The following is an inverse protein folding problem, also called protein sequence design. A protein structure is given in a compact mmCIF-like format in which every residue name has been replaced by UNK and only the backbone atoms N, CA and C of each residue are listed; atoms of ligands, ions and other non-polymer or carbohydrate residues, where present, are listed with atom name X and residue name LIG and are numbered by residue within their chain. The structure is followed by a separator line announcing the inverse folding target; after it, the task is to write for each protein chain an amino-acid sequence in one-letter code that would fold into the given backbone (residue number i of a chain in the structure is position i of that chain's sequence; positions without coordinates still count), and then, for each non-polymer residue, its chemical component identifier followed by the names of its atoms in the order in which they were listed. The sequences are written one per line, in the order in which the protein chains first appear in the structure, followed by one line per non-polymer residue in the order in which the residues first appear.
data_IF_606156639831
#
_entry.id   IF_606156639831
#
_cell.length_a   1.000
_cell.length_b   1.000
_cell.length_c   1.000
_cell.angle_alpha   90.00
_cell.angle_beta   90.00
_cell.angle_gamma   90.00
#
_symmetry.space_group_name_H-M   'P 1'
#
loop_
_entity.id
_entity.type
_entity.pdbx_description
1 polymer ?
#
# COMPACT_ATOMS: atom_id res chain seq x y z
N UNK A 1 52.40 -23.53 -41.32
CA UNK A 1 52.48 -22.43 -41.11
C UNK A 1 51.21 -21.60 -41.22
N UNK A 2 49.99 -22.10 -41.74
CA UNK A 2 48.86 -21.99 -41.65
C UNK A 2 47.95 -22.41 -40.74
N UNK A 3 48.12 -23.42 -39.94
CA UNK A 3 47.69 -24.02 -38.29
C UNK A 3 47.62 -23.17 -37.14
N UNK A 4 49.02 -22.76 -36.90
CA UNK A 4 49.38 -21.99 -35.44
C UNK A 4 48.82 -20.59 -35.83
N UNK A 5 48.32 -20.00 -36.76
CA UNK A 5 47.95 -18.17 -36.67
C UNK A 5 46.31 -18.68 -35.97
N UNK A 6 45.79 -19.42 -36.53
CA UNK A 6 44.37 -20.25 -35.99
C UNK A 6 43.81 -20.10 -34.41
N UNK A 7 45.38 -20.80 -33.46
CA UNK A 7 45.13 -21.45 -32.07
C UNK A 7 45.31 -20.04 -31.81
N UNK A 8 46.79 -19.45 -32.26
CA UNK A 8 46.80 -18.22 -31.17
C UNK A 8 45.61 -16.64 -30.91
N UNK A 9 44.93 -16.63 -32.49
CA UNK A 9 43.68 -15.94 -32.74
C UNK A 9 43.08 -15.98 -31.93
N UNK A 10 42.25 -17.25 -31.55
CA UNK A 10 41.20 -18.00 -30.58
C UNK A 10 41.62 -17.81 -29.27
N UNK A 11 42.92 -18.29 -28.94
CA UNK A 11 43.18 -18.20 -27.23
C UNK A 11 43.64 -16.53 -26.93
N UNK A 12 43.68 -15.29 -27.77
CA UNK A 12 43.47 -14.53 -27.37
C UNK A 12 42.12 -14.02 -27.43
N UNK A 13 41.11 -14.65 -28.07
CA UNK A 13 39.78 -13.69 -28.52
C UNK A 13 39.25 -14.68 -27.03
N UNK A 14 39.47 -15.72 -26.07
CA UNK A 14 39.03 -16.74 -25.28
C UNK A 14 39.50 -15.82 -24.06
N UNK A 15 40.96 -15.28 -24.07
CA UNK A 15 41.35 -14.28 -22.98
C UNK A 15 40.36 -13.24 -22.59
N UNK A 16 40.01 -11.99 -23.78
CA UNK A 16 38.86 -11.30 -23.75
C UNK A 16 37.83 -11.32 -23.01
N UNK A 17 37.63 -12.33 -24.01
CA UNK A 17 35.76 -12.90 -23.04
C UNK A 17 35.90 -13.25 -21.92
N UNK A 18 36.80 -13.56 -21.44
CA UNK A 18 37.22 -13.91 -19.96
C UNK A 18 36.93 -12.45 -18.99
N UNK A 19 37.83 -11.82 -19.61
CA UNK A 19 38.48 -10.13 -19.07
C UNK A 19 37.00 -9.73 -18.75
N UNK A 20 36.27 -9.40 -20.12
CA UNK A 20 35.20 -8.89 -19.83
C UNK A 20 33.86 -9.93 -19.78
N UNK A 21 34.13 -10.87 -19.26
CA UNK A 21 32.85 -11.74 -18.27
C UNK A 21 33.37 -10.97 -17.05
N UNK A 22 34.69 -11.34 -16.19
CA UNK A 22 34.93 -11.13 -14.84
C UNK A 22 34.91 -9.83 -14.99
N UNK A 23 34.82 -7.91 -15.54
CA UNK A 23 34.84 -7.26 -15.98
C UNK A 23 33.23 -6.39 -15.90
N UNK A 24 32.59 -7.37 -16.43
CA UNK A 24 30.95 -7.76 -16.20
C UNK A 24 30.29 -8.03 -14.84
N UNK A 25 31.27 -8.71 -14.42
CA UNK A 25 30.73 -9.82 -12.95
C UNK A 25 31.25 -8.87 -11.96
N UNK A 26 32.15 -8.09 -11.95
CA UNK A 26 33.06 -7.35 -10.82
C UNK A 26 32.41 -5.80 -11.30
N UNK A 27 31.76 -5.10 -12.25
CA UNK A 27 30.89 -4.14 -12.46
C UNK A 27 29.30 -4.54 -11.86
N UNK A 28 28.47 -5.73 -12.22
CA UNK A 28 27.46 -6.07 -11.48
C UNK A 28 27.61 -6.54 -9.86
N UNK A 29 28.61 -6.49 -9.08
CA UNK A 29 29.36 -7.21 -7.81
C UNK A 29 29.45 -5.78 -7.10
N UNK A 30 30.04 -4.94 -7.82
CA UNK A 30 30.00 -3.24 -7.39
C UNK A 30 28.71 -2.27 -7.35
N UNK A 31 27.91 -3.23 -8.88
CA UNK A 31 26.29 -1.95 -8.51
C UNK A 31 25.40 -2.92 -7.44
N UNK A 32 25.45 -3.94 -7.12
CA UNK A 32 25.19 -4.87 -6.00
C UNK A 32 24.74 -4.46 -4.96
N UNK A 33 26.70 -4.34 -4.66
CA UNK A 33 27.20 -3.65 -3.48
C UNK A 33 26.56 -1.90 -2.93
N UNK A 34 27.31 -1.33 -4.22
CA UNK A 34 26.17 -0.10 -4.37
C UNK A 34 24.47 0.25 -3.93
N UNK A 35 23.77 -0.79 -4.30
CA UNK A 35 22.64 -0.74 -4.19
C UNK A 35 22.39 -1.85 -2.48
N UNK A 36 22.81 -2.22 -2.25
CA UNK A 36 23.08 -2.80 -0.68
C UNK A 36 23.35 -1.55 0.59
N UNK A 37 24.11 -0.70 -0.10
CA UNK A 37 24.60 0.78 0.73
C UNK A 37 23.15 1.77 0.61
N UNK A 38 22.62 1.85 -0.72
CA UNK A 38 21.87 2.60 -0.34
C UNK A 38 20.33 1.72 0.08
N UNK A 39 20.29 0.28 0.19
CA UNK A 39 18.97 0.30 1.26
C UNK A 39 19.80 0.64 2.24
N UNK A 40 20.79 0.04 3.22
CA UNK A 40 21.14 0.34 4.12
C UNK A 40 20.71 1.67 4.99
N UNK A 41 21.25 2.58 3.72
CA UNK A 41 20.83 3.82 4.37
C UNK A 41 19.68 4.25 4.82
N UNK A 42 18.92 4.30 3.84
CA UNK A 42 17.42 4.54 3.77
C UNK A 42 16.88 3.43 4.86
N UNK A 43 17.68 2.76 5.71
CA UNK A 43 16.84 2.03 6.52
C UNK A 43 17.50 2.60 7.66
N UNK A 44 18.69 3.10 7.87
CA UNK A 44 18.47 3.49 9.42
C UNK A 44 18.14 5.27 8.99
N UNK A 45 18.55 5.44 7.86
CA UNK A 45 17.61 7.30 7.75
C UNK A 45 16.27 7.21 8.09
N UNK A 46 15.29 6.11 8.17
CA UNK A 46 13.96 6.00 8.25
C UNK A 46 13.59 5.92 9.96
N UNK A 47 14.47 4.56 10.34
CA UNK A 47 14.35 4.82 12.01
C UNK A 47 14.60 6.37 12.30
N UNK A 48 15.87 6.88 12.07
CA UNK A 48 16.39 8.13 12.66
C UNK A 48 14.98 9.21 12.62
N UNK A 49 14.59 8.96 11.46
CA UNK A 49 13.53 10.42 11.44
C UNK A 49 12.01 9.48 11.88
N UNK A 50 11.86 8.51 12.43
CA UNK A 50 10.97 7.97 13.31
C UNK A 50 11.49 8.27 15.04
N UNK A 51 12.71 8.23 14.97
CA UNK A 51 12.81 8.31 16.23
C UNK A 51 12.65 9.74 16.53
N UNK A 52 13.11 11.21 15.80
CA UNK A 52 12.78 12.40 15.58
C UNK A 52 11.05 12.85 15.56
N UNK A 53 10.58 11.93 14.79
CA UNK A 53 8.80 12.21 14.89
C UNK A 53 8.78 12.51 16.62
N UNK A 54 8.21 13.68 16.49
CA UNK A 54 7.09 14.28 18.17
C UNK A 54 5.91 13.37 18.22
N UNK A 55 5.14 12.66 19.17
CA UNK A 55 4.20 12.55 19.34
C UNK A 55 3.20 13.30 20.22
N UNK A 56 2.36 13.99 19.27
CA UNK A 56 1.45 14.74 20.24
C UNK A 56 0.00 13.81 20.78
N UNK A 57 -0.73 14.59 21.86
CA UNK A 57 -2.18 14.04 21.98
C UNK A 57 -2.84 13.39 21.05
N UNK A 58 -3.52 12.49 21.15
CA UNK A 58 -4.77 11.91 20.04
C UNK A 58 -5.69 11.41 21.37
N UNK A 59 -6.95 11.99 22.39
CA UNK A 59 -7.05 11.66 23.27
C UNK A 59 -8.53 11.09 23.08
N UNK A 60 -8.69 12.07 22.23
CA UNK A 60 -10.54 11.80 21.51
C UNK A 60 -10.74 10.65 20.43
N UNK A 61 -9.89 9.92 20.03
CA UNK A 61 -9.78 9.12 19.10
C UNK A 61 -9.36 7.90 20.00
N UNK A 62 -9.13 7.72 21.37
CA UNK A 62 -9.27 6.64 22.29
C UNK A 62 -10.29 6.62 23.14
N UNK A 63 -11.46 7.53 23.04
CA UNK A 63 -12.92 7.41 23.90
C UNK A 63 -13.58 6.19 23.67
N UNK A 64 -13.89 5.60 24.64
CA UNK A 64 -14.61 3.96 24.31
C UNK A 64 -15.68 3.96 23.36
N UNK A 65 -16.44 5.05 22.50
CA UNK A 65 -17.47 5.37 21.61
C UNK A 65 -16.55 6.04 20.14
N UNK A 66 -15.24 6.54 20.29
CA UNK A 66 -14.56 6.22 18.94
C UNK A 66 -14.27 5.14 18.39
N UNK A 67 -14.17 3.57 19.27
CA UNK A 67 -13.69 2.75 19.20
C UNK A 67 -13.91 2.01 17.80
N UNK A 68 -15.41 2.43 17.42
CA UNK A 68 -15.39 1.67 16.27
C UNK A 68 -15.85 2.77 15.02
N UNK A 69 -15.07 3.95 15.10
CA UNK A 69 -14.79 4.88 14.10
C UNK A 69 -13.44 4.96 13.74
N UNK A 70 -12.46 3.55 14.37
CA UNK A 70 -10.83 3.68 13.94
C UNK A 70 -10.62 2.42 13.18
N UNK A 71 -10.14 2.08 12.22
CA UNK A 71 -9.75 1.33 11.40
C UNK A 71 -8.67 0.07 11.96
N UNK A 72 -7.88 0.84 12.31
CA UNK A 72 -6.87 0.25 13.12
C UNK A 72 -6.28 1.14 13.99
N UNK A 73 -6.06 0.40 15.65
CA UNK A 73 -5.55 0.76 16.88
C UNK A 73 -4.58 1.74 17.54
N UNK A 74 -3.58 1.39 16.02
CA UNK A 74 -1.82 2.51 16.70
C UNK A 74 -1.93 3.52 15.31
N UNK A 75 -3.32 3.69 15.22
CA UNK A 75 -3.25 4.71 14.12
C UNK A 75 -4.63 5.86 14.22
N UNK A 76 -4.27 6.97 14.55
CA UNK A 76 -5.12 8.03 15.17
C UNK A 76 -4.87 9.29 14.70
N UNK A 77 -5.58 10.36 14.66
CA UNK A 77 -5.29 11.90 14.45
C UNK A 77 -4.94 11.77 15.65
N UNK A 78 -4.25 13.23 15.50
CA UNK A 78 -3.45 13.84 16.48
C UNK A 78 -5.02 14.71 17.32
N UNK A 79 -4.98 15.77 18.33
CA UNK A 79 -6.45 16.06 18.53
C UNK A 79 -6.12 17.47 18.07
N UNK A 80 -4.95 18.27 18.12
CA UNK A 80 -4.82 19.83 17.58
C UNK A 80 -4.76 19.79 16.04
N UNK A 81 -4.84 18.72 15.13
CA UNK A 81 -5.12 18.67 13.95
C UNK A 81 -6.11 17.85 13.27
N UNK A 82 -7.34 16.70 14.05
CA UNK A 82 -8.20 16.14 13.65
C UNK A 82 -9.08 16.94 13.03
N UNK A 83 -9.70 16.11 11.85
CA UNK A 83 -11.25 16.76 11.56
C UNK A 83 -12.43 16.70 12.48
N UNK A 84 -12.99 17.84 12.40
CA UNK A 84 -13.96 17.89 13.79
C UNK A 84 -15.38 17.92 12.31
N UNK A 85 -15.97 16.73 12.83
CA UNK A 85 -17.38 17.19 12.03
C UNK A 85 -18.00 18.26 12.77
N UNK A 86 -18.92 18.91 11.86
CA UNK A 86 -20.15 19.81 12.37
C UNK A 86 -21.55 19.28 12.05
N UNK A 87 -22.22 19.52 12.83
CA UNK A 87 -23.78 19.17 12.90
C UNK A 87 -24.32 17.59 13.17
N UNK A 88 -23.45 17.24 13.99
CA UNK A 88 -23.31 15.71 14.49
C UNK A 88 -23.54 15.53 16.00
N UNK A 89 -23.78 14.67 16.65
CA UNK A 89 -23.33 14.63 17.93
C UNK A 89 -22.62 13.74 18.45
N UNK A 90 -21.68 12.84 17.85
CA UNK A 90 -19.95 12.60 18.18
C UNK A 90 -19.12 13.47 16.75
N UNK A 91 -18.26 14.53 16.93
CA UNK A 91 -17.68 15.21 16.06
C UNK A 91 -16.64 14.16 15.66
N UNK A 92 -16.08 13.41 15.65
CA UNK A 92 -14.83 12.54 15.66
C UNK A 92 -14.64 11.80 14.15
N UNK A 93 -14.01 11.92 13.25
CA UNK A 93 -13.52 11.14 12.31
C UNK A 93 -12.15 11.07 12.79
N UNK A 94 -11.77 9.53 11.82
CA UNK A 94 -10.00 9.56 12.00
C UNK A 94 -9.68 10.03 10.64
N UNK A 95 -9.27 11.36 10.79
CA UNK A 95 -8.63 12.10 9.72
C UNK A 95 -8.19 13.60 10.15
N UNK A 96 -6.47 13.65 9.29
CA UNK A 96 -5.72 15.36 9.98
C UNK A 96 -5.61 15.94 9.21
N UNK A 97 -6.37 17.24 9.40
CA UNK A 97 -5.55 18.11 8.57
C UNK A 97 -4.34 18.80 8.32
N UNK A 98 -3.36 17.89 7.31
CA UNK A 98 -1.84 18.43 7.02
C UNK A 98 -1.59 19.93 6.36
N UNK A 99 -1.63 20.68 7.22
CA UNK A 99 -1.27 22.16 6.64
C UNK A 99 0.28 22.56 6.27
N UNK A 100 0.47 22.65 4.88
CA UNK A 100 2.04 22.82 4.83
C UNK A 100 2.02 24.37 4.16
N UNK A 101 1.24 25.61 5.37
CA UNK A 101 1.55 27.26 5.26
C UNK A 101 2.33 27.98 4.18
N UNK A 102 3.84 27.39 4.12
CA UNK A 102 5.13 27.65 3.90
C UNK A 102 4.59 27.63 1.68
N UNK A 103 4.18 26.69 1.22
CA UNK A 103 3.67 26.33 -0.02
C UNK A 103 2.18 26.56 -0.10
N UNK A 104 1.63 26.91 0.65
CA UNK A 104 0.14 27.27 0.69
C UNK A 104 -0.32 25.90 0.59
N UNK A 105 -0.26 24.84 0.66
CA UNK A 105 -0.67 23.32 0.39
C UNK A 105 -1.35 22.40 1.54
N UNK A 106 -2.57 22.16 1.50
CA UNK A 106 -3.38 21.75 2.67
C UNK A 106 -4.05 20.51 1.91
N UNK A 107 -3.79 19.39 2.88
CA UNK A 107 -4.35 18.12 2.97
C UNK A 107 -5.33 17.58 4.26
N UNK A 108 -6.56 16.78 3.94
CA UNK A 108 -6.54 15.85 4.46
C UNK A 108 -6.74 14.33 4.58
N UNK A 109 -6.05 13.82 5.59
CA UNK A 109 -5.08 12.42 5.18
C UNK A 109 -6.27 11.62 6.13
N UNK A 110 -6.83 10.47 5.91
CA UNK A 110 -7.61 10.01 6.24
C UNK A 110 -7.47 8.77 5.91
N UNK A 111 -8.35 7.59 6.82
CA UNK A 111 -8.17 6.27 6.90
C UNK A 111 -8.54 6.21 5.81
N UNK A 112 -9.22 4.96 4.96
CA UNK A 112 -10.42 4.34 4.00
C UNK A 112 -11.39 3.88 5.35
N UNK A 113 -12.46 4.67 4.70
CA UNK A 113 -13.66 4.41 5.53
C UNK A 113 -14.09 2.92 5.33
N UNK A 114 -14.21 3.11 7.05
CA UNK A 114 -15.33 1.90 7.64
C UNK A 114 -16.88 1.58 7.15
N UNK A 115 -17.44 0.61 7.08
CA UNK A 115 -18.80 0.34 6.67
C UNK A 115 -19.76 1.70 7.47
N UNK A 116 -19.57 2.29 8.88
CA UNK A 116 -20.18 2.84 9.87
C UNK A 116 -19.67 3.87 9.49
N UNK A 117 -18.40 4.35 8.55
CA UNK A 117 -17.90 5.81 8.28
C UNK A 117 -18.19 6.50 7.21
N UNK A 118 -18.75 5.91 5.89
CA UNK A 118 -18.85 6.15 4.93
C UNK A 118 -19.58 7.54 4.42
N UNK A 119 -21.19 7.48 5.73
CA UNK A 119 -21.37 8.97 5.90
C UNK A 119 -20.77 10.27 6.36
N UNK A 120 -20.00 9.65 7.71
CA UNK A 120 -19.65 10.55 7.97
C UNK A 120 -18.14 11.10 7.12
N UNK A 121 -17.35 10.06 5.69
CA UNK A 121 -16.36 10.67 4.94
C UNK A 121 -16.95 11.74 3.91
N UNK A 122 -18.42 11.01 3.67
CA UNK A 122 -19.45 12.21 2.82
C UNK A 122 -19.55 13.48 3.68
N UNK A 123 -19.51 13.59 4.70
CA UNK A 123 -20.08 14.67 5.50
C UNK A 123 -18.56 15.78 5.73
N UNK A 124 -17.79 14.57 6.32
CA UNK A 124 -16.58 15.66 6.20
C UNK A 124 -16.17 16.25 4.16
N UNK A 125 -15.90 15.45 3.27
CA UNK A 125 -15.95 15.85 2.47
C UNK A 125 -16.38 17.61 1.73
N UNK A 126 -17.85 17.17 2.09
CA UNK A 126 -18.53 18.52 2.23
C UNK A 126 -18.53 19.92 2.61
N UNK A 127 -18.08 19.09 4.46
CA UNK A 127 -17.77 20.29 5.00
C UNK A 127 -16.37 20.97 5.01
N UNK A 128 -15.42 20.17 4.40
CA UNK A 128 -13.62 20.73 3.84
C UNK A 128 -14.35 21.67 2.65
N UNK A 129 -15.02 21.43 1.67
CA UNK A 129 -15.05 21.96 0.78
C UNK A 129 -14.40 21.49 -0.63
N UNK A 130 -13.87 20.25 -0.28
CA UNK A 130 -12.98 19.52 -1.18
C UNK A 130 -13.51 19.18 -2.48
N UNK A 131 -12.61 19.41 -3.57
CA UNK A 131 -12.80 19.39 -5.04
C UNK A 131 -12.54 17.83 -5.25
N UNK A 132 -11.97 17.13 -4.53
CA UNK A 132 -10.95 16.22 -4.98
C UNK A 132 -11.22 15.23 -3.99
N UNK A 133 -11.36 13.65 -4.03
CA UNK A 133 -10.33 12.55 -3.20
C UNK A 133 -9.84 11.82 -3.80
N UNK A 134 -8.66 11.37 -3.31
CA UNK A 134 -7.35 10.74 -4.04
C UNK A 134 -7.20 9.43 -3.14
N UNK A 135 -8.29 8.01 -3.91
CA UNK A 135 -7.47 6.83 -3.01
C UNK A 135 -6.37 5.81 -3.34
N UNK A 136 -5.64 5.72 -2.83
CA UNK A 136 -4.77 4.97 -3.03
C UNK A 136 -3.92 3.40 -2.65
N UNK A 137 -5.15 2.89 -2.78
CA UNK A 137 -5.70 1.39 -2.37
C UNK A 137 -6.86 0.97 -3.12
N UNK A 138 -6.73 -0.60 -3.03
CA UNK A 138 -7.94 -1.25 -3.62
C UNK A 138 -8.73 -1.68 -2.27
N UNK A 139 -10.16 -1.39 -2.37
CA UNK A 139 -11.41 -2.43 -1.20
C UNK A 139 -10.84 -3.14 -0.74
N UNK A 140 -10.21 -4.85 -1.38
CA UNK A 140 -9.42 -5.30 -1.51
C UNK A 140 -8.26 -5.60 -1.87
N UNK A 141 -7.04 -6.04 -0.73
CA UNK A 141 -5.89 -5.90 -0.75
C UNK A 141 -5.66 -7.45 0.10
N UNK A 142 -4.19 -8.49 -0.76
CA UNK A 142 -3.95 -9.69 -0.14
C UNK A 142 -5.50 -10.33 1.36
N UNK A 143 -6.08 -10.89 0.09
CA UNK A 143 -7.82 -11.03 0.88
C UNK A 143 -8.28 -10.64 1.81
N UNK A 144 -8.08 -9.53 2.09
CA UNK A 144 -8.33 -8.41 3.23
C UNK A 144 -9.31 -7.00 3.01
N UNK A 145 -10.59 -6.65 3.59
CA UNK A 145 -11.00 -5.70 2.80
C UNK A 145 -10.25 -4.60 3.56
N UNK A 146 -9.46 -3.67 3.20
CA UNK A 146 -8.66 -2.49 3.71
C UNK A 146 -9.56 -1.57 3.26
N UNK A 147 -10.63 -1.04 2.35
CA UNK A 147 -11.92 -0.16 2.64
C UNK A 147 -13.11 -0.49 2.69
N UNK A 148 -13.99 0.44 3.15
CA UNK A 148 -15.43 -0.10 2.49
C UNK A 148 -15.83 0.56 0.84
N UNK A 149 -16.66 0.19 0.21
CA UNK A 149 -17.09 0.58 -1.15
C UNK A 149 -18.06 1.82 -0.65
N UNK A 150 -17.07 3.09 -0.70
CA UNK A 150 -18.08 4.16 -0.36
C UNK A 150 -18.36 5.23 -1.72
N UNK A 151 -17.99 4.68 -2.68
CA UNK A 151 -18.41 5.36 -4.09
C UNK A 151 -19.16 4.65 -4.99
N UNK A 152 -20.83 4.72 -5.46
CA UNK A 152 -21.01 3.60 -6.40
C UNK A 152 -20.06 3.18 -7.42
N UNK A 153 -20.21 2.44 -7.83
CA UNK A 153 -19.55 1.66 -9.09
C UNK A 153 -20.45 1.47 -10.35
N UNK A 154 -21.90 1.37 -10.62
CA UNK A 154 -23.12 1.22 -11.07
C UNK A 154 -23.64 1.84 -11.27
N UNK A 155 -24.34 2.53 -12.30
CA UNK A 155 -25.60 3.43 -12.14
C UNK A 155 -26.53 3.88 -11.15
N UNK A 156 -26.09 2.82 -9.94
CA UNK A 156 -26.92 3.15 -8.83
C UNK A 156 -26.44 4.88 -8.15
N UNK A 157 -27.20 5.15 -7.17
CA UNK A 157 -26.42 6.13 -6.24
C UNK A 157 -26.52 5.80 -4.99
N UNK A 158 -25.88 6.09 -4.00
CA UNK A 158 -25.79 5.54 -2.70
C UNK A 158 -26.28 7.03 -1.63
N UNK A 159 -27.11 6.88 -1.13
CA UNK A 159 -27.40 7.27 -0.40
C UNK A 159 -27.01 7.19 1.32
N UNK A 160 -26.74 8.05 1.57
CA UNK A 160 -26.30 7.96 3.27
C UNK A 160 -27.00 9.14 4.43
N UNK A 161 -28.26 8.40 4.45
CA UNK A 161 -28.96 9.16 5.55
C UNK A 161 -29.05 9.47 6.76
N UNK A 162 -28.28 9.19 7.43
CA UNK A 162 -27.64 9.67 8.71
C UNK A 162 -26.91 10.98 8.46
N UNK A 163 -26.46 11.07 7.33
CA UNK A 163 -25.48 12.48 7.64
C UNK A 163 -26.51 13.43 6.51
N UNK A 164 -27.62 12.90 5.34
CA UNK A 164 -28.54 13.58 4.52
C UNK A 164 -27.64 13.58 3.20
N UNK A 165 -26.75 12.98 2.91
CA UNK A 165 -26.15 12.89 1.66
C UNK A 165 -26.20 11.78 0.59
N UNK A 166 -26.28 12.31 -0.54
CA UNK A 166 -26.76 11.23 -2.06
C UNK A 166 -25.47 11.85 -2.64
N UNK A 167 -24.79 10.24 -3.32
CA UNK A 167 -23.56 10.14 -3.90
C UNK A 167 -23.78 9.97 -5.17
N UNK A 168 -23.74 10.44 -6.60
CA UNK A 168 -23.79 9.26 -7.98
C UNK A 168 -23.00 9.74 -8.75
N UNK A 169 -22.40 8.78 -9.04
CA UNK A 169 -21.35 8.28 -10.42
C UNK A 169 -22.02 8.95 -11.51
N UNK A 170 -21.15 10.32 -12.00
CA UNK A 170 -21.55 10.70 -13.41
C UNK A 170 -21.09 10.32 -14.47
N UNK A 171 -19.17 10.01 -14.41
CA UNK A 171 -18.75 9.39 -15.35
C UNK A 171 -17.18 8.65 -14.91
N UNK A 172 -16.96 7.78 -15.58
CA UNK A 172 -15.57 7.12 -15.30
C UNK A 172 -14.56 7.08 -16.55
N UNK A 173 -13.50 7.35 -16.32
CA UNK A 173 -12.36 7.25 -16.94
C UNK A 173 -11.25 6.41 -16.50
N UNK A 174 -11.14 4.97 -17.32
CA UNK A 174 -10.47 3.54 -16.68
C UNK A 174 -9.55 3.75 -17.40
N UNK A 175 -8.31 4.04 -16.69
CA UNK A 175 -6.04 3.53 -17.10
C UNK A 175 -6.23 2.03 -16.51
N UNK A 176 -5.13 1.79 -16.80
CA UNK A 176 -4.15 0.86 -16.68
C UNK A 176 -3.57 1.02 -15.37
N UNK A 177 -3.53 1.78 -14.54
CA UNK A 177 -3.14 1.74 -13.43
C UNK A 177 -4.34 2.66 -12.43
N UNK A 178 -4.97 3.65 -12.81
CA UNK A 178 -5.71 4.40 -12.26
C UNK A 178 -7.12 4.41 -13.00
N UNK A 179 -8.17 4.94 -12.24
CA UNK A 179 -9.38 5.24 -12.92
C UNK A 179 -9.48 6.66 -11.92
N UNK A 180 -10.50 7.47 -13.19
CA UNK A 180 -10.73 9.01 -12.83
C UNK A 180 -12.52 8.82 -12.57
N UNK A 181 -13.33 8.91 -11.15
CA UNK A 181 -14.27 9.05 -11.18
C UNK A 181 -14.62 10.38 -11.14
N UNK A 182 -16.02 10.79 -11.54
CA UNK A 182 -17.05 11.91 -11.71
C UNK A 182 -17.74 11.84 -11.10
N UNK A 183 -17.71 12.01 -9.35
CA UNK A 183 -18.96 11.91 -8.86
C UNK A 183 -19.79 13.25 -8.51
N UNK A 184 -20.85 12.67 -8.46
CA UNK A 184 -21.70 14.30 -8.00
C UNK A 184 -22.41 14.30 -5.87
N UNK A 185 -22.12 14.74 -5.58
CA UNK A 185 -22.22 14.86 -3.91
C UNK A 185 -23.40 15.96 -4.04
N UNK A 186 -24.35 15.50 -3.45
CA UNK A 186 -25.95 16.19 -3.44
C UNK A 186 -26.51 16.23 -1.67
N UNK A 187 -26.28 17.60 -0.61
CA UNK A 187 -26.86 17.55 0.45
C UNK A 187 -28.42 17.69 0.16
N UNK A 188 -29.27 16.14 0.27
CA UNK A 188 -30.49 16.34 0.20
C UNK A 188 -31.46 17.30 0.64
N UNK A 189 -30.77 18.21 2.00
CA UNK A 189 -31.81 19.04 2.90
C UNK A 189 -31.73 19.93 1.90
N UNK A 190 -30.67 20.39 1.61
CA UNK A 190 -31.18 21.45 0.49
C UNK A 190 -30.82 21.39 -1.44
N UNK A 191 -30.76 20.67 -1.51
CA UNK A 191 -30.59 20.34 -3.04
C UNK A 191 -29.67 20.91 -3.63
N UNK A 192 -28.47 21.45 -2.76
CA UNK A 192 -27.42 21.88 -3.19
C UNK A 192 -26.49 20.70 -3.70
N UNK A 193 -25.86 20.80 -5.16
CA UNK A 193 -24.72 19.40 -5.47
C UNK A 193 -23.86 20.28 -6.20
N UNK A 194 -22.16 18.99 -5.39
CA UNK A 194 -21.00 19.67 -5.76
C UNK A 194 -20.29 18.46 -6.74
N UNK A 195 -19.30 18.81 -7.77
CA UNK A 195 -18.73 17.87 -8.64
C UNK A 195 -17.71 17.21 -7.99
N UNK A 196 -17.43 15.95 -7.42
CA UNK A 196 -16.10 15.41 -6.63
C UNK A 196 -15.31 14.75 -7.62
N UNK A 197 -14.11 15.17 -7.70
CA UNK A 197 -13.17 14.69 -9.16
C UNK A 197 -12.50 12.96 -7.84
N UNK A 198 -13.04 11.91 -7.78
CA UNK A 198 -12.35 10.83 -7.38
C UNK A 198 -11.27 10.14 -8.28
N UNK A 199 -9.57 10.29 -7.92
CA UNK A 199 -8.45 9.83 -8.60
C UNK A 199 -8.65 8.46 -7.57
N UNK A 200 -8.34 7.27 -8.45
CA UNK A 200 -8.33 6.34 -7.65
C UNK A 200 -6.75 5.21 -8.06
N UNK A 201 -5.75 5.07 -7.55
CA UNK A 201 -4.67 4.58 -8.39
C UNK A 201 -4.90 2.99 -7.75
N UNK A 202 -4.74 2.30 -8.65
CA UNK A 202 -5.15 1.01 -8.33
C UNK A 202 -4.44 -0.18 -8.45
N UNK A 203 -2.94 0.02 -8.94
CA UNK A 203 -1.86 -1.20 -8.50
C UNK A 203 -0.82 -0.54 -7.62
N UNK A 204 -1.21 0.46 -6.77
CA UNK A 204 -0.19 0.45 -5.92
C UNK A 204 -0.21 -0.80 -4.65
N UNK A 205 0.81 -1.77 -4.89
CA UNK A 205 0.77 -2.78 -3.65
C UNK A 205 1.07 -2.53 -1.77
N UNK A 206 0.05 -2.63 -1.08
CA UNK A 206 -0.15 -2.73 0.41
C UNK A 206 1.40 -2.98 0.93
N UNK A 207 2.20 -2.20 1.12
CA UNK A 207 3.39 -2.10 2.22
C UNK A 207 4.52 -1.93 0.79
N UNK A 208 4.16 -1.99 -0.27
CA UNK A 208 5.47 -1.67 -1.10
C UNK A 208 5.18 -0.04 -1.92
N UNK A 209 5.60 -0.21 -2.78
CA UNK A 209 6.21 1.17 -4.13
C UNK A 209 5.21 0.74 -5.07
N UNK A 210 5.27 1.63 -6.00
CA UNK A 210 5.03 1.92 -7.52
C UNK A 210 6.36 1.08 -8.57
N UNK A 211 6.31 0.43 -8.94
CA UNK A 211 7.26 -0.23 -9.62
C UNK A 211 8.13 0.93 -10.54
N UNK A 212 7.65 2.37 -10.74
CA UNK A 212 8.34 3.39 -11.74
C UNK A 212 7.80 4.24 -11.06
N UNK A 213 8.50 5.43 -10.67
CA UNK A 213 8.08 7.23 -10.50
C UNK A 213 7.88 6.97 -11.43
N UNK A 214 7.50 6.74 -12.62
CA UNK A 214 6.61 7.45 -13.72
C UNK A 214 5.22 7.74 -13.71
N UNK A 215 4.67 6.09 -13.24
CA UNK A 215 2.95 6.08 -13.09
C UNK A 215 2.95 6.82 -12.11
N UNK A 216 3.50 7.24 -10.97
CA UNK A 216 3.32 7.63 -9.72
C UNK A 216 3.01 9.40 -10.54
N UNK A 217 4.18 9.52 -10.90
CA UNK A 217 4.05 11.28 -11.47
C UNK A 217 2.92 11.31 -11.84
N UNK A 218 2.90 10.43 -13.34
CA UNK A 218 1.94 10.84 -13.94
C UNK A 218 0.65 10.93 -13.55
N UNK A 219 0.10 10.12 -12.39
CA UNK A 219 -0.92 10.38 -11.69
C UNK A 219 -0.74 11.45 -10.89
N UNK A 220 0.24 11.64 -9.76
CA UNK A 220 0.09 13.29 -9.55
C UNK A 220 -0.29 14.15 -9.95
N UNK A 221 0.43 14.28 -11.42
CA UNK A 221 0.61 15.57 -12.38
C UNK A 221 -1.03 15.81 -13.09
N UNK A 222 -2.36 14.30 -12.81
CA UNK A 222 -3.24 14.29 -13.32
C UNK A 222 -4.29 15.18 -12.41
N UNK A 223 -3.62 14.39 -10.77
CA UNK A 223 -3.98 14.99 -9.96
C UNK A 223 -4.14 16.67 -9.96
N UNK A 224 -3.02 17.23 -10.17
CA UNK A 224 -2.69 18.14 -10.36
C UNK A 224 -3.42 19.25 -11.28
N UNK A 225 -3.37 18.66 -12.68
CA UNK A 225 -3.87 19.42 -13.91
C UNK A 225 -5.60 19.49 -13.51
N UNK A 226 -6.18 19.02 -13.05
CA UNK A 226 -7.68 19.08 -12.51
C UNK A 226 -8.06 20.36 -11.73
N UNK A 227 -6.77 21.54 -11.39
CA UNK A 227 -7.17 22.17 -10.07
C UNK A 227 -7.46 21.67 -8.62
N UNK A 228 -7.24 20.59 -8.28
CA UNK A 228 -8.46 20.08 -7.26
C UNK A 228 -7.15 20.50 -5.89
N UNK A 229 -5.75 20.76 -6.10
CA UNK A 229 -4.86 21.15 -5.62
C UNK A 229 -4.74 22.48 -4.97
N UNK A 230 -5.30 23.30 -5.82
CA UNK A 230 -5.52 25.00 -6.19
C UNK A 230 -6.09 25.13 -4.73
N UNK A 231 -5.47 26.45 -3.94
CA UNK A 231 -5.84 26.89 -2.72
C UNK A 231 -7.38 27.74 -2.88
N UNK A 232 -8.38 27.70 -3.89
CA UNK A 232 -9.04 28.22 -4.24
C UNK A 232 -10.51 27.25 -3.91
N UNK A 233 -10.01 26.27 -3.63
CA UNK A 233 -10.76 24.99 -2.79
C UNK A 233 -10.39 24.56 -1.25
N UNK A 234 -11.29 23.97 -0.91
CA UNK A 234 -11.07 22.84 0.34
C UNK A 234 -9.87 22.25 0.04
N UNK A 235 -9.00 21.62 0.80
CA UNK A 235 -8.14 20.84 1.16
C UNK A 235 -8.32 19.39 0.38
N UNK A 236 -7.56 18.72 -0.11
CA UNK A 236 -7.84 17.43 -1.03
C UNK A 236 -7.70 16.86 0.06
N UNK A 237 -9.22 15.51 -0.03
CA UNK A 237 -8.88 14.34 1.01
C UNK A 237 -7.87 13.38 0.14
N UNK A 238 -7.07 12.55 1.33
CA UNK A 238 -6.13 11.75 0.56
C UNK A 238 -6.05 10.62 1.50
N UNK A 239 -6.14 9.38 1.07
CA UNK A 239 -6.34 7.95 1.77
C UNK A 239 -5.75 7.11 1.12
N UNK A 240 -5.30 5.69 2.56
CA UNK A 240 -5.17 4.63 1.95
C UNK A 240 -5.73 3.50 2.71
N UNK A 241 -5.23 2.50 2.90
CA UNK A 241 -6.18 1.74 4.27
C UNK A 241 -6.03 2.97 5.48
N UNK A 242 -4.87 3.06 6.00
CA UNK A 242 -4.58 3.64 7.21
C UNK A 242 -4.81 5.22 7.19
N UNK A 243 -4.24 5.58 5.79
CA UNK A 243 -3.94 7.15 5.84
C UNK A 243 -2.57 7.77 6.00
N UNK A 244 -1.55 6.71 6.18
CA UNK A 244 -0.32 7.27 6.62
C UNK A 244 0.84 7.04 5.48
N UNK A 245 0.81 5.58 5.41
CA UNK A 245 1.96 5.05 4.02
C UNK A 245 1.69 5.59 2.86
N UNK A 246 0.81 5.37 2.17
CA UNK A 246 0.67 5.61 0.77
C UNK A 246 0.71 7.12 0.43
N UNK A 247 -0.75 7.68 1.07
CA UNK A 247 -0.93 9.10 1.80
C UNK A 247 0.65 10.18 2.05
N UNK A 248 1.15 9.27 3.05
CA UNK A 248 2.23 10.25 3.20
C UNK A 248 3.21 10.49 2.12
N UNK A 249 3.60 9.40 1.38
CA UNK A 249 3.94 9.17 0.54
C UNK A 249 3.52 10.40 -0.60
N UNK A 250 2.30 10.21 -0.77
CA UNK A 250 1.79 10.76 -1.94
C UNK A 250 2.13 13.02 -2.19
N UNK A 251 1.47 12.97 -0.02
CA UNK A 251 1.61 14.08 -0.26
C UNK A 251 2.86 14.99 0.38
N UNK A 252 3.90 14.16 0.36
CA UNK A 252 5.28 14.81 0.72
C UNK A 252 6.06 14.94 -0.63
N UNK A 253 5.53 13.83 -1.40
CA UNK A 253 6.85 14.22 -3.18
C UNK A 253 5.96 15.57 -3.46
N UNK A 254 4.12 15.70 -3.27
CA UNK A 254 3.36 16.45 -3.76
C UNK A 254 4.25 17.79 -3.45
N UNK A 255 4.30 17.99 -1.89
CA UNK A 255 4.65 19.59 -1.45
C UNK A 255 6.02 19.49 -1.57
N UNK A 256 7.10 18.57 -1.50
CA UNK A 256 8.20 18.88 -2.39
C UNK A 256 8.32 19.91 -3.61
N UNK A 257 7.53 18.99 -4.15
CA UNK A 257 7.85 19.35 -5.75
C UNK A 257 7.48 20.75 -5.78
N UNK A 258 6.14 21.09 -5.10
CA UNK A 258 5.61 22.43 -5.03
C UNK A 258 6.57 23.40 -4.30
N UNK A 259 7.49 23.04 -3.21
CA UNK A 259 9.05 24.35 -2.69
C UNK A 259 9.65 24.16 -4.17
N UNK A 260 10.05 22.88 -4.51
CA UNK A 260 10.77 23.21 -5.89
C UNK A 260 10.72 24.40 -6.61
N UNK A 261 9.34 24.32 -6.94
CA UNK A 261 8.70 25.33 -8.64
C UNK A 261 8.81 26.33 -7.73
N UNK A 262 8.41 26.82 -6.05
CA UNK A 262 8.68 28.22 -5.68
C UNK A 262 10.58 28.59 -6.02
N UNK A 263 11.50 27.70 -5.81
CA UNK A 263 13.10 27.77 -6.03
C UNK A 263 13.27 27.87 -4.64
N UNK A 264 13.08 26.46 -3.49
CA UNK A 264 13.21 26.64 -2.44
C UNK A 264 14.48 25.57 -2.13
N UNK A 265 15.38 25.53 -1.71
CA UNK A 265 16.16 24.10 -1.28
C UNK A 265 15.36 23.56 -0.10
N UNK A 266 15.54 22.05 -0.48
CA UNK A 266 14.56 21.52 -0.27
C UNK A 266 15.01 20.41 1.03
N UNK A 267 15.35 20.39 2.05
CA UNK A 267 14.93 19.54 3.18
C UNK A 267 14.59 18.31 2.99
N UNK A 268 13.88 17.33 2.83
CA UNK A 268 12.55 16.27 2.30
C UNK A 268 12.78 15.59 3.70
N UNK A 269 13.60 15.32 4.39
CA UNK A 269 13.71 14.59 6.08
C UNK A 269 12.50 16.00 6.82
N UNK A 270 13.35 17.18 6.49
CA UNK A 270 12.27 17.98 7.84
C UNK A 270 11.22 18.38 7.25
N UNK A 271 10.88 18.42 5.80
CA UNK A 271 9.40 17.97 5.08
C UNK A 271 8.31 17.27 5.78
N UNK A 272 9.01 16.15 5.64
CA UNK A 272 8.28 14.77 6.50
C UNK A 272 8.31 14.71 8.45
N UNK A 273 8.84 14.92 9.07
CA UNK A 273 8.85 15.86 10.09
C UNK A 273 7.68 16.61 10.45
N UNK A 274 8.29 17.71 9.54
CA UNK A 274 6.96 19.08 9.83
C UNK A 274 5.35 18.55 9.36
N UNK A 275 5.60 17.23 8.64
CA UNK A 275 4.28 16.46 8.13
C UNK A 275 3.56 15.84 8.97
N UNK A 276 4.27 15.19 9.85
CA UNK A 276 4.34 14.01 10.75
C UNK A 276 3.76 15.14 12.45
N UNK A 277 3.94 16.58 12.30
CA UNK A 277 3.15 16.67 13.68
C UNK A 277 2.08 16.79 13.87
N UNK A 278 1.76 16.85 12.45
CA UNK A 278 -0.08 16.80 12.16
C UNK A 278 -1.11 15.15 11.98
N UNK A 279 0.01 14.31 11.93
CA UNK A 279 -0.51 13.36 11.49
C UNK A 279 0.43 12.03 11.81
N UNK A 280 0.83 11.15 12.66
CA UNK A 280 1.56 10.12 12.83
C UNK A 280 1.73 9.40 12.14
N UNK A 281 3.34 9.11 11.99
CA UNK A 281 3.44 7.80 10.84
C UNK A 281 3.41 8.15 9.39
N UNK A 282 2.95 9.05 8.95
CA UNK A 282 3.64 9.18 7.32
C UNK A 282 4.90 9.05 6.94
N UNK A 283 4.67 7.88 5.60
CA UNK A 283 5.13 6.89 5.26
C UNK A 283 5.52 5.57 6.40
N UNK A 284 5.32 4.55 5.93
CA UNK A 284 5.37 3.40 7.01
C UNK A 284 6.77 2.83 6.66
N UNK A 285 7.41 2.45 5.63
CA UNK A 285 9.02 1.56 5.49
C UNK A 285 9.81 2.43 4.42
N UNK A 286 11.00 2.14 5.07
CA UNK A 286 12.59 2.36 4.20
C UNK A 286 12.23 2.94 2.36
N UNK A 287 11.40 1.45 2.13
CA UNK A 287 11.10 1.59 0.27
C UNK A 287 10.72 2.61 0.33
N UNK A 288 9.26 2.77 1.03
CA UNK A 288 8.32 4.25 0.55
C UNK A 288 9.31 5.60 0.84
N UNK A 289 10.55 5.38 1.91
CA UNK A 289 10.74 7.28 1.78
C UNK A 289 12.15 6.66 0.39
N UNK A 290 12.22 6.11 0.28
CA UNK A 290 13.48 5.58 -1.12
C UNK A 290 12.44 5.83 -2.29
N UNK A 291 11.36 5.33 -2.40
CA UNK A 291 10.41 5.71 -3.27
C UNK A 291 10.33 7.40 -3.41
N UNK A 292 9.79 7.94 -2.19
CA UNK A 292 9.51 9.58 -2.45
C UNK A 292 10.54 10.58 -2.39
N UNK A 293 12.05 10.18 -1.96
CA UNK A 293 12.73 10.52 -2.87
C UNK A 293 13.44 10.36 -4.30
N UNK A 294 13.02 9.19 -4.69
CA UNK A 294 13.24 8.78 -6.46
C UNK A 294 12.49 9.85 -7.36
N UNK A 295 10.95 9.85 -6.90
CA UNK A 295 9.63 10.52 -7.09
C UNK A 295 10.48 11.93 -7.35
N UNK A 296 10.53 12.45 -6.13
CA UNK A 296 10.94 13.81 -6.29
C UNK A 296 12.69 14.09 -6.93
N UNK A 297 13.06 13.08 -7.55
CA UNK A 297 14.45 13.48 -8.00
C UNK A 297 13.77 13.91 -9.54
N UNK A 298 12.85 12.92 -9.69
CA UNK A 298 12.33 12.34 -11.30
C UNK A 298 11.55 13.55 -11.61
N UNK A 299 10.58 13.78 -10.60
CA UNK A 299 9.63 15.13 -10.73
C UNK A 299 10.69 16.28 -10.73
N UNK A 300 11.79 16.70 -10.35
CA UNK A 300 12.21 17.83 -10.08
C UNK A 300 13.02 17.83 -11.46
N UNK A 301 13.19 17.27 -12.62
CA UNK A 301 13.13 16.99 -13.95
C UNK A 301 12.42 18.04 -15.03
N UNK A 302 11.25 17.64 -14.48
CA UNK A 302 9.79 18.36 -15.26
C UNK A 302 10.39 20.00 -14.82
N UNK A 303 10.52 20.22 -13.37
CA UNK A 303 10.18 21.71 -13.44
C UNK A 303 11.56 22.64 -13.90
N UNK A 304 12.61 21.61 -14.11
CA UNK A 304 13.98 22.48 -14.61
C UNK A 304 13.58 22.48 -16.35
N UNK A 305 12.50 22.63 -16.97
CA UNK A 305 11.96 22.65 -18.12
C UNK A 305 11.64 21.77 -19.24
N UNK A 306 12.17 20.63 -18.95
CA UNK A 306 11.99 19.50 -19.60
C UNK A 306 10.66 18.92 -20.01
N UNK A 307 9.69 19.90 -20.94
CA UNK A 307 8.15 19.70 -20.97
C UNK A 307 8.12 18.43 -21.95
N UNK A 308 8.95 17.59 -22.62
CA UNK A 308 8.82 16.48 -23.21
C UNK A 308 8.99 14.94 -21.96
N UNK A 309 9.05 15.62 -20.85
CA UNK A 309 9.29 14.48 -19.70
C UNK A 309 7.62 14.04 -18.89
N UNK A 310 6.86 15.06 -19.39
CA UNK A 310 5.25 14.57 -18.71
C UNK A 310 4.87 13.61 -20.25
N UNK A 311 5.13 13.98 -21.40
CA UNK A 311 5.01 12.74 -22.63
C UNK A 311 5.07 11.28 -22.23
N UNK A 312 6.80 11.58 -21.97
CA UNK A 312 7.58 10.22 -22.09
C UNK A 312 6.99 9.72 -20.67
N UNK A 313 6.66 10.51 -19.31
CA UNK A 313 6.16 9.44 -18.11
C UNK A 313 4.73 8.84 -18.39
N UNK A 314 4.13 9.64 -19.47
CA UNK A 314 2.87 8.99 -19.92
C UNK A 314 2.56 7.76 -20.95
N UNK A 315 3.91 7.82 -21.49
CA UNK A 315 4.03 7.18 -22.57
C UNK A 315 4.96 5.62 -21.72
N UNK A 316 6.06 5.70 -20.64
CA UNK A 316 6.42 4.56 -19.77
C UNK A 316 5.77 4.23 -18.88
N UNK A 317 4.34 5.08 -18.48
CA UNK A 317 3.37 4.52 -18.10
C UNK A 317 2.55 3.54 -18.08
N UNK A 318 2.32 3.55 -19.33
CA UNK A 318 1.56 3.19 -20.38
C UNK A 318 0.45 2.56 -19.93
N UNK A 319 -0.71 3.93 -19.90
CA UNK A 319 -1.73 4.19 -19.22
C UNK A 319 -2.84 3.82 -20.13
N UNK A 320 -2.58 4.00 -21.51
CA UNK A 320 -3.84 3.19 -22.44
C UNK A 320 -3.91 2.43 -22.48
N UNK A 321 -2.92 1.11 -21.68
CA UNK A 321 -3.31 -0.36 -22.02
C UNK A 321 -4.23 -0.61 -21.51
N UNK A 322 -5.32 -1.62 -21.42
CA UNK A 322 -6.28 -2.39 -21.19
C UNK A 322 -5.75 -2.59 -19.24
N UNK A 323 -7.01 -2.19 -18.61
CA UNK A 323 -6.39 -2.79 -17.27
C UNK A 323 -5.71 -4.03 -17.17
N UNK A 324 -4.98 -4.94 -16.43
CA UNK A 324 -4.88 -6.27 -16.22
C UNK A 324 -5.91 -6.82 -15.47
N UNK A 325 -6.40 -7.83 -15.89
CA UNK A 325 -7.42 -8.50 -15.51
C UNK A 325 -6.92 -9.67 -14.81
N UNK A 326 -7.53 -9.12 -13.02
CA UNK A 326 -7.31 -9.95 -12.20
C UNK A 326 -8.86 -10.77 -12.37
N UNK A 327 -8.71 -12.20 -12.70
CA UNK A 327 -9.97 -12.88 -12.51
C UNK A 327 -9.59 -13.35 -11.43
N UNK A 328 -10.92 -12.58 -10.26
CA UNK A 328 -11.20 -13.35 -8.95
C UNK A 328 -12.64 -13.88 -9.36
N UNK A 329 -13.87 -14.78 -9.19
CA UNK A 329 -15.07 -14.52 -9.41
C UNK A 329 -15.58 -14.11 -7.93
N UNK A 330 -16.67 -13.38 -7.90
CA UNK A 330 -17.50 -12.81 -6.79
C UNK A 330 -17.91 -13.97 -6.09
N UNK A 331 -17.05 -14.34 -5.31
CA UNK A 331 -17.46 -15.12 -3.97
C UNK A 331 -18.18 -14.20 -2.82
N UNK A 332 -19.21 -14.54 -2.26
CA UNK A 332 -19.94 -13.70 -0.91
C UNK A 332 -18.83 -14.47 -0.21
N UNK A 333 -18.11 -13.84 0.40
CA UNK A 333 -17.26 -13.96 1.35
C UNK A 333 -17.61 -13.60 2.94
N UNK A 334 -18.23 -13.97 3.94
CA UNK A 334 -18.50 -13.39 5.09
C UNK A 334 -17.40 -12.79 5.74
N UNK A 335 -17.43 -11.26 5.70
CA UNK A 335 -16.55 -10.12 6.14
C UNK A 335 -16.28 -10.34 7.39
N UNK A 336 -14.59 -10.60 7.08
CA UNK A 336 -13.79 -10.47 8.56
C UNK A 336 -12.77 -9.25 8.54
N UNK A 337 -13.67 -8.11 8.75
CA UNK A 337 -12.64 -6.92 9.47
C UNK A 337 -11.86 -7.06 10.24
N UNK A 338 -10.39 -6.86 9.78
CA UNK A 338 -9.64 -7.03 11.13
C UNK A 338 -9.94 -6.10 11.86
N UNK A 339 -10.36 -6.97 13.47
CA UNK A 339 -10.63 -5.83 14.66
C UNK A 339 -11.75 -6.84 15.17
N UNK A 340 -11.79 -7.59 16.02
CA UNK A 340 -13.10 -8.13 16.96
C UNK A 340 -13.61 -9.12 16.60
N UNK A 341 -12.73 -10.40 17.12
CA UNK A 341 -14.45 -11.18 17.38
C UNK A 341 -14.67 -11.12 19.10
N UNK A 342 -16.03 -10.78 18.72
CA UNK A 342 -16.53 -10.72 20.26
C UNK A 342 -17.30 -12.04 20.29
N UNK A 343 -17.62 -12.75 21.32
CA UNK A 343 -18.33 -13.75 21.92
C UNK A 343 -19.65 -13.02 22.44
N UNK A 344 -20.51 -13.81 22.77
CA UNK A 344 -21.84 -13.19 23.50
C UNK A 344 -21.53 -14.01 25.40
N UNK A 345 -21.21 -13.15 26.12
CA UNK A 345 -21.71 -12.84 27.12
C UNK A 345 -22.76 -12.79 27.62
N UNK A 346 -23.29 -13.94 28.76
CA UNK A 346 -24.61 -13.42 29.19
C UNK A 346 -25.06 -13.16 30.27
N UNK A 347 -26.10 -12.10 29.47
CA UNK A 347 -26.63 -10.97 31.31
C UNK A 347 -27.24 -12.12 32.39
N UNK A 348 -26.66 -12.65 33.09
CA UNK A 348 -27.98 -12.71 34.59
C UNK A 348 -28.32 -11.52 34.89
N UNK A 349 -29.44 -11.55 34.86
CA UNK A 349 -30.53 -10.58 35.76
C UNK A 349 -31.16 -11.76 36.56
N UNK A 350 -31.58 -11.40 37.79
CA UNK A 350 -32.14 -12.46 38.66
C UNK A 350 -33.77 -11.95 38.50
N UNK A 351 -34.31 -13.63 39.02
CA UNK A 351 -35.55 -13.98 39.08
C UNK A 351 -36.58 -13.23 39.88
N UNK A 352 -38.21 -13.31 39.88
CA UNK A 352 -38.98 -13.53 40.43
C UNK A 352 -39.93 -14.51 39.70
N UNK A 353 -40.96 -15.33 40.75
CA UNK A 353 -41.55 -15.96 40.88
C UNK A 353 -43.44 -15.62 40.38
N UNK A 354 -44.28 -16.93 39.66
CA UNK A 354 -45.23 -17.36 40.10
C UNK A 354 -46.02 -18.09 38.94
N UNK A 355 -46.75 -19.22 39.32
CA UNK A 355 -47.08 -20.33 38.86
C UNK A 355 -48.41 -20.35 37.92
N UNK A 356 -49.08 -21.01 36.99
CA UNK A 356 -50.17 -21.41 36.57
C UNK A 356 -50.46 -22.07 35.47
N UNK A 357 -50.43 -23.55 35.23
CA UNK A 357 -51.17 -24.69 34.76
C UNK A 357 -51.34 -24.97 33.16
N UNK A 358 -50.51 -25.66 32.68
CA UNK A 358 -51.17 -26.97 31.85
C UNK A 358 -52.40 -26.05 30.78
N UNK A 359 -51.85 -27.09 29.28
CA UNK A 359 -52.41 -28.30 28.79
C UNK A 359 -52.29 -28.88 27.74
N UNK A 360 -51.95 -30.32 28.09
CA UNK A 360 -51.07 -30.67 26.36
C UNK A 360 -51.74 -31.28 25.70
N UNK A 361 -50.81 -31.56 24.25
CA UNK A 361 -51.24 -31.93 23.03
C UNK A 361 -49.80 -32.47 22.29
N UNK A 362 -49.79 -33.77 22.41
CA UNK A 362 -48.66 -34.24 21.44
C UNK A 362 -49.32 -34.75 20.30
N UNK A 363 -47.88 -34.90 19.47
CA UNK A 363 -48.12 -36.32 18.54
C UNK A 363 -47.04 -35.25 17.28
N UNK A 364 -46.22 -36.55 16.50
CA UNK A 364 -45.08 -36.87 16.93
C UNK A 364 -43.76 -36.74 15.71
N UNK A 365 -42.49 -36.17 16.19
CA UNK A 365 -41.20 -36.93 15.87
C UNK A 365 -41.05 -36.43 14.25
N UNK A 366 -40.08 -35.76 14.05
CA UNK A 366 -39.50 -35.17 13.27
C UNK A 366 -37.96 -34.35 13.18
N UNK A 367 -37.50 -34.16 14.33
CA UNK A 367 -36.65 -33.54 14.66
C UNK A 367 -35.09 -33.91 15.22
N UNK A 368 -34.90 -35.32 15.13
CA UNK A 368 -33.43 -35.80 15.62
C UNK A 368 -32.72 -36.03 14.95
N UNK A 369 -33.12 -36.37 13.25
CA UNK A 369 -32.48 -36.84 12.12
C UNK A 369 -31.34 -35.12 11.52
N UNK A 370 -32.35 -34.36 11.77
CA UNK A 370 -31.53 -33.09 11.09
C UNK A 370 -30.40 -32.31 12.16
N UNK A 371 -30.32 -32.58 13.38
CA UNK A 371 -29.63 -31.88 14.53
C UNK A 371 -27.87 -33.07 14.10
N UNK A 372 -28.35 -34.02 14.15
CA UNK A 372 -27.05 -34.94 13.93
C UNK A 372 -26.47 -34.78 12.30
N UNK A 373 -27.15 -34.50 11.35
CA UNK A 373 -26.60 -34.23 10.01
C UNK A 373 -25.92 -33.23 10.22
N UNK A 374 -26.46 -31.94 11.02
CA UNK A 374 -25.93 -30.60 10.96
C UNK A 374 -24.99 -30.60 11.94
N UNK A 375 -24.44 -31.65 12.71
CA UNK A 375 -23.93 -32.12 14.01
C UNK A 375 -22.13 -32.70 12.96
N UNK A 376 -22.65 -33.78 12.29
CA UNK A 376 -21.65 -34.49 11.39
C UNK A 376 -21.39 -33.41 10.63
N UNK A 377 -22.30 -32.53 9.65
CA UNK A 377 -21.45 -31.65 8.97
C UNK A 377 -20.56 -30.30 9.45
N UNK A 378 -20.57 -29.97 10.64
CA UNK A 378 -19.66 -29.15 11.36
C UNK A 378 -18.78 -30.23 11.72
N UNK A 379 -18.30 -31.15 11.71
CA UNK A 379 -17.21 -32.32 12.20
C UNK A 379 -16.21 -32.52 11.42
N UNK A 380 -16.85 -32.81 10.11
CA UNK A 380 -16.51 -33.11 8.68
C UNK A 380 -15.96 -31.97 8.52
N UNK A 381 -16.40 -30.21 8.63
CA UNK A 381 -15.77 -29.18 8.46
C UNK A 381 -14.43 -29.06 9.21
N UNK A 382 -14.33 -29.03 10.72
CA UNK A 382 -13.25 -29.32 11.38
C UNK A 382 -12.37 -30.20 11.02
N UNK A 383 -12.40 -31.44 10.77
CA UNK A 383 -11.36 -31.83 10.60
C UNK A 383 -11.19 -31.69 9.33
N UNK A 384 -11.69 -31.24 8.46
CA UNK A 384 -11.05 -30.84 6.39
C UNK A 384 -10.45 -29.80 7.10
N UNK A 385 -10.29 -28.68 7.83
CA UNK A 385 -9.78 -27.46 7.87
C UNK A 385 -8.52 -27.94 8.79
N UNK A 386 -8.46 -28.77 9.68
CA UNK A 386 -7.48 -29.27 10.55
C UNK A 386 -6.32 -30.25 9.64
N UNK A 387 -6.81 -30.77 8.75
CA UNK A 387 -5.90 -31.39 7.65
C UNK A 387 -5.40 -30.34 6.76
N UNK A 388 -5.80 -29.01 6.16
CA UNK A 388 -5.19 -28.46 5.70
C UNK A 388 -4.29 -27.71 6.35
N UNK A 389 -4.73 -27.42 7.93
CA UNK A 389 -3.48 -26.93 8.54
C UNK A 389 -2.20 -27.73 8.58
N UNK A 390 -2.83 -29.08 8.68
CA UNK A 390 -1.48 -29.90 8.78
C UNK A 390 -0.95 -29.92 7.64
N UNK A 391 -1.02 -29.87 6.50
CA UNK A 391 -0.46 -30.46 5.57
C UNK A 391 -0.10 -28.58 5.05
N UNK A 392 -0.60 -27.44 5.39
CA UNK A 392 0.34 -26.41 5.51
C UNK A 392 1.61 -26.10 6.15
N UNK A 393 1.00 -26.40 7.18
CA UNK A 393 2.60 -26.81 8.44
C UNK A 393 3.60 -27.97 7.68
N UNK A 394 2.94 -28.90 7.30
CA UNK A 394 4.24 -29.95 6.51
C UNK A 394 4.96 -29.09 5.28
N UNK A 395 4.17 -28.13 4.33
CA UNK A 395 4.85 -27.59 3.82
C UNK A 395 5.63 -26.96 3.83
N UNK A 396 5.06 -25.62 5.30
CA UNK A 396 6.05 -24.84 5.83
C UNK A 396 7.50 -25.39 6.00
N UNK A 397 7.31 -26.82 7.02
CA UNK A 397 8.50 -27.20 7.64
C UNK A 397 9.24 -27.75 6.45
N UNK A 398 9.08 -28.24 5.22
CA UNK A 398 9.56 -28.67 4.21
C UNK A 398 10.35 -27.49 3.52
N UNK A 399 9.95 -26.07 3.10
CA UNK A 399 10.11 -25.68 2.99
C UNK A 399 11.83 -24.83 3.50
N UNK A 400 11.50 -25.00 5.39
CA UNK A 400 12.49 -23.89 6.06
C UNK A 400 13.51 -25.31 6.05
N UNK A 401 13.16 -26.68 5.75
CA UNK A 401 14.20 -27.56 5.85
C UNK A 401 15.18 -27.43 4.62
N UNK A 402 14.59 -27.09 3.49
CA UNK A 402 14.83 -26.83 2.12
C UNK A 402 16.01 -25.06 2.23
N UNK A 403 15.16 -24.39 2.71
CA UNK A 403 16.12 -23.22 2.85
C UNK A 403 17.37 -23.33 3.95
N UNK A 404 17.43 -24.29 5.09
CA UNK A 404 18.48 -24.48 6.30
C UNK A 404 19.58 -25.08 5.03
N UNK A 405 18.87 -26.15 4.56
CA UNK A 405 19.75 -27.11 4.01
C UNK A 405 20.23 -26.17 2.52
N UNK A 406 20.13 -25.31 2.06
CA UNK A 406 20.62 -24.51 0.84
C UNK A 406 21.63 -23.37 1.82
N UNK A 407 21.17 -22.95 2.93
CA UNK A 407 22.17 -22.32 3.76
C UNK A 407 23.28 -22.64 4.26
N UNK A 408 23.40 -23.91 4.28
CA UNK A 408 24.44 -25.07 4.82
C UNK A 408 25.31 -25.18 3.85
N UNK A 409 24.48 -25.28 2.33
CA UNK A 409 25.63 -26.19 1.40
C UNK A 409 26.15 -24.48 0.24
N UNK A 410 25.63 -23.65 0.54
CA UNK A 410 25.85 -22.36 0.27
C UNK A 410 27.14 -21.83 0.47
N UNK A 411 28.03 -21.79 1.59
CA UNK A 411 29.36 -21.83 2.08
C UNK A 411 30.31 -22.41 1.23
N UNK A 412 29.75 -23.94 1.01
CA UNK A 412 30.63 -25.16 1.07
C UNK A 412 30.66 -25.06 -0.61
N UNK A 413 29.27 -24.82 -1.64
CA UNK A 413 29.98 -24.75 -2.74
C UNK A 413 30.25 -23.54 -3.46
N UNK A 414 30.18 -22.21 -2.53
CA UNK A 414 31.01 -21.25 -2.98
C UNK A 414 32.67 -21.59 -2.63
N UNK A 415 33.20 -22.04 -1.45
CA UNK A 415 34.87 -22.58 -1.69
C UNK A 415 34.90 -24.08 -2.42
N UNK A 416 34.45 -24.83 -2.60
CA UNK A 416 34.22 -25.93 -4.22
C UNK A 416 34.92 -24.74 -5.40
N UNK A 417 33.87 -23.50 -5.52
CA UNK A 417 33.77 -23.08 -6.83
C UNK A 417 34.77 -22.51 -7.15
N UNK A 418 35.75 -21.43 -6.11
CA UNK A 418 36.57 -20.65 -6.05
C UNK A 418 37.79 -21.47 -6.06
N UNK A 419 38.34 -23.11 -5.21
CA UNK A 419 38.90 -23.62 -5.13
C UNK A 419 39.31 -24.47 -6.49
N UNK A 420 37.93 -24.33 -7.54
CA UNK A 420 38.05 -25.34 -8.85
C UNK A 420 38.68 -23.96 -9.60
N UNK A 421 38.51 -22.81 -9.56
CA UNK A 421 38.63 -21.50 -10.51
C UNK A 421 40.50 -21.61 -9.84
N UNK A 422 40.79 -21.66 -8.75
CA UNK A 422 42.22 -21.58 -8.39
C UNK A 422 42.89 -22.40 -9.20
N UNK A 423 42.37 -24.08 -8.67
CA UNK A 423 42.95 -25.05 -9.75
C UNK A 423 43.40 -25.29 -10.55
N UNK A 424 42.28 -24.53 -11.67
CA UNK A 424 42.30 -24.37 -13.38
C UNK A 424 43.44 -23.48 -13.85
N UNK A 425 43.48 -22.32 -12.55
CA UNK A 425 44.11 -20.57 -12.85
C UNK A 425 46.02 -21.53 -12.90
N UNK A 426 46.27 -22.28 -11.51
CA UNK A 426 47.39 -22.88 -11.57
C UNK A 426 47.42 -23.58 -12.77
N UNK A 427 46.92 -24.89 -12.92
CA UNK A 427 47.07 -25.67 -14.59
C UNK A 427 47.43 -24.91 -15.40
N UNK A 428 46.48 -23.58 -15.80
CA UNK A 428 46.77 -23.03 -16.89
C UNK A 428 48.12 -22.14 -17.01
N UNK A 429 48.39 -21.82 -15.58
CA UNK A 429 49.75 -20.85 -15.26
C UNK A 429 51.25 -22.10 -15.58
N UNK A 430 51.05 -23.22 -15.11
CA UNK A 430 51.75 -24.57 -15.01
C UNK A 430 52.23 -25.10 -16.71
N UNK A 431 51.07 -25.07 -17.32
CA UNK A 431 50.83 -25.45 -18.44
C UNK A 431 51.59 -24.53 -19.63
N UNK A 432 51.53 -23.36 -19.27
CA UNK A 432 52.03 -22.12 -20.35
C UNK A 432 53.24 -21.72 -20.03
N UNK A 433 53.75 -22.09 -18.52
CA UNK A 433 55.50 -21.56 -17.99
C UNK A 433 56.17 -22.75 -18.84
N UNK A 434 55.88 -24.18 -18.95
CA UNK A 434 55.96 -25.15 -19.72
C UNK A 434 56.18 -25.48 -20.54
N UNK A 435 55.61 -24.59 -21.64
CA UNK A 435 55.85 -23.99 -22.75
C UNK A 435 56.43 -23.01 -23.18
N UNK A 436 56.75 -22.35 -22.56
CA UNK A 436 58.47 -21.65 -22.60
C UNK A 436 59.05 -22.29 -22.55
N UNK A 437 59.73 -23.55 -22.09
CA UNK A 437 61.21 -24.15 -22.04
C UNK A 437 61.07 -24.90 -22.77
N UNK A 438 60.19 -25.59 -23.59
CA UNK A 438 60.45 -25.99 -24.71
C UNK A 438 60.61 -25.69 -26.22
N UNK A 439 61.13 -24.38 -26.26
CA UNK A 439 61.35 -24.14 -27.49
C UNK A 439 62.89 -23.25 -27.48
#
# INVERSE_FOLDING_TARGET
MRNDVVCFTCYWACQKCLINAILHWLGRYALLNKIREIFKFFFFYFKEIRNESHDYPHRVAKFPENRNRNRYRDVSPYDHSRVKLQNTENDYINASLVDMEEVQRSYVLTQGPLPNTCCHFWLMVWQQKSKAVVMLNRVVEKESVKCAQYWPTDDREMVFKETGFRVKLLSEDVKSYYTVHLLQLENISSDETRTISHFHYTTWPDFGVPESPASFLNFLFKVRESGSLDPDHGPVIVHCSAGIGRSGTFSLVDTCLVMMEKGDDINIKQVLLNMRKYRMGLIQTPDQLRFSYMAIIEGAKCIKGDSNIQKRWKELSKEDLSPALDHSPNRVMTEKYNGNRIGPEEEQLPGDRCMGLSSKTQDPVEGSNESVVRKRIREDRKATTAQKVQQMKQRLNETERKRKRWLYWQPILTKVGVMSVVVVGALVSWTLFFQQYVL
#
